data_IF_884930594144
#
_entry.id   IF_884930594144
#
_cell.length_a   1.000
_cell.length_b   1.000
_cell.length_c   1.000
_cell.angle_alpha   90.00
_cell.angle_beta   90.00
_cell.angle_gamma   90.00
#
_symmetry.space_group_name_H-M   'P 1'
#
loop_
_entity.id
_entity.type
_entity.pdbx_description
1 polymer ?
#
# COMPACT_ATOMS: atom_id res chain seq x y z
N UNK A 1 -3.03 -33.67 4.90
CA UNK A 1 -4.26 -33.21 3.54
C UNK A 1 -4.88 -31.97 4.00
N UNK A 2 -4.65 -30.60 4.51
CA UNK A 2 -5.79 -29.51 4.54
C UNK A 2 -5.84 -28.78 3.78
N UNK A 3 -6.58 -28.94 2.69
CA UNK A 3 -7.04 -28.05 1.31
C UNK A 3 -7.84 -27.32 2.05
N UNK A 4 -7.15 -25.46 1.73
CA UNK A 4 -6.86 -24.40 2.07
C UNK A 4 -8.12 -23.91 0.68
N UNK A 5 -9.47 -24.68 0.91
CA UNK A 5 -10.78 -23.89 -0.09
C UNK A 5 -11.06 -22.99 0.77
N UNK A 6 -11.29 -21.81 0.18
CA UNK A 6 -11.98 -20.70 0.32
C UNK A 6 -11.10 -19.59 0.34
N UNK A 7 -10.36 -19.38 -0.40
CA UNK A 7 -9.25 -17.74 -1.21
C UNK A 7 -10.35 -17.39 -2.23
N UNK A 8 -11.46 -17.03 -2.16
CA UNK A 8 -11.80 -16.27 -3.37
C UNK A 8 -11.08 -15.02 -3.66
N UNK A 9 -10.14 -15.38 -4.87
CA UNK A 9 -10.00 -14.22 -5.61
C UNK A 9 -9.73 -12.63 -5.11
N UNK A 10 -8.81 -11.69 -5.05
CA UNK A 10 -8.51 -10.37 -4.33
C UNK A 10 -8.94 -9.93 -5.66
N UNK A 11 -9.84 -10.14 -6.53
CA UNK A 11 -10.16 -9.66 -7.90
C UNK A 11 -11.60 -9.11 -7.77
N UNK A 12 -11.67 -8.36 -6.87
CA UNK A 12 -13.80 -8.26 -6.74
C UNK A 12 -13.33 -6.61 -6.44
N UNK A 13 -13.95 -5.82 -7.82
CA UNK A 13 -13.95 -4.75 -7.64
C UNK A 13 -13.75 -3.64 -6.74
N UNK A 14 -13.18 -3.12 -7.50
CA UNK A 14 -13.04 -1.28 -6.45
C UNK A 14 -13.72 -1.11 -5.48
N UNK A 15 -15.07 -0.98 -6.35
CA UNK A 15 -16.32 -0.28 -5.81
C UNK A 15 -17.28 -0.93 -5.32
N UNK A 16 -16.92 -2.53 -4.91
CA UNK A 16 -17.73 -3.60 -3.81
C UNK A 16 -16.57 -3.28 -2.68
N UNK A 17 -15.27 -3.01 -2.41
CA UNK A 17 -14.24 -2.61 -1.97
C UNK A 17 -14.90 -1.19 -1.19
N UNK A 18 -14.93 -0.35 -1.46
CA UNK A 18 -15.58 0.85 -0.93
C UNK A 18 -16.89 0.92 -0.48
N UNK A 19 -17.75 0.32 -1.32
CA UNK A 19 -18.89 -0.18 -0.52
C UNK A 19 -19.31 -1.08 0.51
N UNK A 20 -18.54 -1.83 0.68
CA UNK A 20 -18.08 -3.09 2.12
C UNK A 20 -17.50 -1.71 2.87
N UNK A 21 -17.49 -0.72 3.16
CA UNK A 21 -16.60 -0.10 3.70
C UNK A 21 -17.18 0.98 4.55
N UNK A 22 -18.85 1.20 3.29
CA UNK A 22 -19.62 2.53 4.21
C UNK A 22 -20.05 2.56 5.72
N UNK A 23 -20.11 1.30 6.86
CA UNK A 23 -20.48 1.41 7.06
C UNK A 23 -19.70 1.97 8.73
N UNK A 24 -18.06 1.30 8.82
CA UNK A 24 -17.19 1.93 9.40
C UNK A 24 -16.86 3.49 8.86
N UNK A 25 -16.52 3.64 7.64
CA UNK A 25 -17.06 5.01 6.96
C UNK A 25 -17.49 6.01 8.06
N UNK A 26 -19.13 5.70 7.69
CA UNK A 26 -20.40 6.45 8.58
C UNK A 26 -19.97 6.46 10.02
N UNK A 27 -19.34 5.76 10.57
CA UNK A 27 -19.22 5.84 12.21
C UNK A 27 -18.13 6.60 12.32
N UNK A 28 -17.03 6.88 11.87
CA UNK A 28 -16.21 7.94 11.53
C UNK A 28 -16.54 9.23 11.37
N UNK A 29 -17.44 9.65 10.56
CA UNK A 29 -17.79 10.70 9.77
C UNK A 29 -18.52 10.79 11.20
N UNK A 30 -19.77 9.90 11.72
CA UNK A 30 -20.22 10.36 12.82
C UNK A 30 -19.55 10.98 14.23
N UNK A 31 -18.72 10.29 14.50
CA UNK A 31 -17.43 10.45 15.31
C UNK A 31 -16.93 11.49 15.48
N UNK A 32 -16.50 12.10 14.14
CA UNK A 32 -15.06 12.76 14.06
C UNK A 32 -14.17 12.27 14.22
N UNK A 33 -13.89 11.08 14.17
CA UNK A 33 -12.70 10.40 14.22
C UNK A 33 -12.40 8.74 13.78
N UNK A 34 -11.38 8.75 12.95
CA UNK A 34 -10.95 7.57 12.41
C UNK A 34 -10.46 6.53 13.55
N UNK A 35 -10.45 6.86 14.64
CA UNK A 35 -9.78 5.93 15.93
C UNK A 35 -11.25 5.27 16.12
N UNK A 36 -12.54 5.58 15.98
CA UNK A 36 -13.45 5.65 17.02
C UNK A 36 -14.13 4.27 15.64
N UNK A 37 -13.77 4.63 14.28
CA UNK A 37 -14.23 3.77 13.24
C UNK A 37 -13.38 2.89 12.76
N UNK A 38 -12.10 2.72 13.16
CA UNK A 38 -11.05 1.30 12.81
C UNK A 38 -11.55 0.05 13.45
N UNK A 39 -11.77 0.40 14.84
CA UNK A 39 -12.18 -1.43 15.10
C UNK A 39 -13.27 -1.80 14.18
N UNK A 40 -13.88 -1.20 13.70
CA UNK A 40 -14.94 -2.00 12.96
C UNK A 40 -14.94 -1.87 11.62
N UNK A 41 -13.78 -0.94 11.14
CA UNK A 41 -13.36 -1.70 9.66
C UNK A 41 -12.11 -2.96 9.66
N UNK A 42 -11.29 -2.79 10.58
CA UNK A 42 -11.20 -3.96 11.01
C UNK A 42 -11.78 -5.26 10.85
N UNK A 43 -12.38 -5.29 11.54
CA UNK A 43 -13.68 -6.52 11.00
C UNK A 43 -14.25 -6.81 9.95
N UNK A 44 -14.45 -5.37 9.28
CA UNK A 44 -15.23 -5.54 7.89
C UNK A 44 -14.05 -5.88 7.04
N UNK A 45 -12.41 -5.42 6.88
CA UNK A 45 -11.57 -6.09 6.27
C UNK A 45 -11.52 -7.51 6.08
N UNK A 46 -11.29 -7.83 7.26
CA UNK A 46 -11.06 -9.63 7.84
C UNK A 46 -12.22 -10.37 7.24
N UNK A 47 -13.34 -9.95 7.83
CA UNK A 47 -14.60 -10.84 7.33
C UNK A 47 -15.13 -10.57 6.30
N UNK A 48 -15.16 -9.82 5.71
CA UNK A 48 -16.29 -9.57 4.60
C UNK A 48 -14.61 -8.94 2.90
N UNK A 49 -13.89 -8.17 2.93
CA UNK A 49 -12.88 -8.14 2.27
C UNK A 49 -12.18 -9.34 2.10
N UNK A 50 -11.79 -10.00 3.29
CA UNK A 50 -10.89 -11.20 3.17
C UNK A 50 -9.48 -11.01 3.64
N UNK A 51 -9.28 -10.05 3.43
CA UNK A 51 -7.61 -9.41 4.59
C UNK A 51 -7.33 -10.74 5.05
N UNK A 52 -5.67 -11.02 5.10
CA UNK A 52 -4.97 -11.39 5.98
C UNK A 52 -5.11 -10.89 7.66
N UNK A 53 -5.12 -11.18 9.14
CA UNK A 53 -5.44 -10.52 10.10
C UNK A 53 -4.70 -9.67 10.14
N UNK A 54 -3.63 -10.48 10.36
CA UNK A 54 -1.59 -10.15 10.46
C UNK A 54 -1.45 -8.97 10.09
N UNK A 55 -2.08 -8.77 8.51
CA UNK A 55 -1.91 -7.63 7.72
C UNK A 55 -2.79 -6.45 8.51
N UNK A 56 -4.33 -6.58 8.63
CA UNK A 56 -5.05 -5.71 9.25
C UNK A 56 -4.81 -4.87 10.40
N UNK A 57 -4.41 -6.07 11.37
CA UNK A 57 -3.69 -5.93 12.77
C UNK A 57 -2.82 -5.05 13.12
N UNK A 58 -1.86 -5.25 12.30
CA UNK A 58 -0.64 -4.69 12.11
C UNK A 58 -0.79 -3.22 11.81
N UNK A 59 -1.21 -2.72 10.53
CA UNK A 59 -1.51 -1.99 9.86
C UNK A 59 -2.62 -0.34 10.51
N UNK A 60 -3.97 -1.15 10.15
CA UNK A 60 -4.55 0.11 10.32
C UNK A 60 -4.21 0.23 11.75
N UNK A 61 -3.94 0.20 12.96
CA UNK A 61 -4.26 1.06 13.85
C UNK A 61 -2.43 2.10 13.68
N UNK A 62 -1.66 1.02 13.21
CA UNK A 62 -0.20 1.97 12.90
C UNK A 62 -0.61 3.16 11.79
N UNK A 63 -1.69 3.13 10.87
CA UNK A 63 -1.79 4.02 10.04
C UNK A 63 -2.69 5.00 10.79
N UNK A 64 -3.88 4.71 11.86
CA UNK A 64 -4.68 5.77 12.27
C UNK A 64 -4.05 6.49 12.89
N UNK A 65 -3.16 6.02 13.46
CA UNK A 65 -1.99 7.04 14.14
C UNK A 65 -0.97 8.32 13.28
N UNK A 66 -0.57 7.50 12.23
CA UNK A 66 0.73 8.14 11.30
C UNK A 66 -0.20 8.89 10.36
N UNK A 67 -1.58 8.80 9.95
CA UNK A 67 -2.35 9.19 8.53
C UNK A 67 -3.29 10.41 9.16
N UNK A 68 -2.71 11.37 8.86
CA UNK A 68 -3.35 12.76 9.54
C UNK A 68 -3.53 13.63 8.03
N UNK A 69 -3.68 13.12 6.66
CA UNK A 69 -3.61 13.88 5.41
C UNK A 69 -5.02 14.92 5.34
N UNK A 70 -5.75 14.18 5.77
CA UNK A 70 -7.26 14.80 5.27
C UNK A 70 -7.50 15.76 6.86
N UNK A 71 -6.89 15.72 8.16
CA UNK A 71 -6.37 16.27 8.57
C UNK A 71 -5.27 17.56 8.79
N UNK A 72 -4.69 17.57 7.94
CA UNK A 72 -3.64 18.76 7.66
C UNK A 72 -4.54 19.67 6.70
N UNK A 73 -5.38 19.17 5.53
CA UNK A 73 -5.73 19.60 4.29
C UNK A 73 -7.32 20.72 5.23
N UNK A 74 -7.79 20.17 6.32
CA UNK A 74 -9.03 21.24 6.76
C UNK A 74 -8.54 22.21 7.50
N UNK A 75 -7.32 21.67 7.85
CA UNK A 75 -6.41 22.90 8.92
C UNK A 75 -6.07 24.10 7.99
N UNK A 76 -5.54 23.66 6.96
CA UNK A 76 -4.83 24.50 6.19
C UNK A 76 -5.98 25.60 5.18
N UNK A 77 -6.96 24.55 4.70
CA UNK A 77 -8.22 25.77 4.55
C UNK A 77 -8.87 26.39 5.45
N UNK A 78 -9.08 25.89 6.68
CA UNK A 78 -9.99 26.75 7.55
C UNK A 78 -8.74 27.62 7.98
N UNK A 79 -7.54 27.53 8.40
CA UNK A 79 -6.94 28.94 8.48
C UNK A 79 -6.79 30.22 7.21
N UNK A 80 -6.68 29.29 6.21
CA UNK A 80 -6.20 30.39 4.94
C UNK A 80 -7.82 31.11 4.99
N UNK A 81 -9.29 30.10 5.30
CA UNK A 81 -10.30 30.79 5.14
C UNK A 81 -10.65 31.94 6.22
N UNK A 82 -9.86 32.06 7.26
CA UNK A 82 -10.03 32.96 8.46
C UNK A 82 -9.18 34.08 8.54
N UNK A 83 -8.48 33.62 7.84
CA UNK A 83 -7.12 34.96 7.24
C UNK A 83 -8.09 35.79 6.42
N UNK A 84 -8.69 34.98 5.19
CA UNK A 84 -9.54 35.41 4.00
C UNK A 84 -10.51 36.44 5.06
N UNK A 85 -11.26 35.73 5.69
CA UNK A 85 -12.37 36.74 6.81
C UNK A 85 -12.02 38.00 6.98
N UNK A 86 -10.50 38.27 7.74
CA UNK A 86 -9.83 39.32 8.52
C UNK A 86 -9.62 40.08 7.61
N UNK A 87 -9.92 40.12 6.27
CA UNK A 87 -9.17 41.00 5.13
C UNK A 87 -7.28 40.46 5.06
N UNK A 88 -6.97 39.61 5.65
CA UNK A 88 -5.60 39.20 5.37
C UNK A 88 -4.86 38.74 4.20
N UNK A 89 -4.04 38.96 3.48
CA UNK A 89 -3.78 38.75 2.04
C UNK A 89 -2.33 38.06 2.16
N UNK A 90 -2.89 36.52 1.65
CA UNK A 90 -1.21 35.45 1.67
C UNK A 90 -0.79 35.55 0.91
N UNK A 91 0.18 35.62 0.96
CA UNK A 91 1.46 35.39 -0.54
C UNK A 91 2.03 33.99 -0.90
N UNK A 92 1.79 33.67 -1.79
CA UNK A 92 2.27 32.67 -2.19
C UNK A 92 3.18 31.70 -1.36
N UNK A 93 4.46 32.48 -0.89
CA UNK A 93 5.25 32.45 -0.32
C UNK A 93 4.91 31.96 1.24
N UNK A 94 3.77 32.54 1.99
CA UNK A 94 2.94 32.23 3.48
C UNK A 94 2.53 31.24 3.20
N UNK A 95 2.01 30.34 1.91
CA UNK A 95 0.88 29.26 2.16
C UNK A 95 2.06 28.40 1.84
N UNK A 96 3.42 28.23 1.18
CA UNK A 96 4.08 26.97 1.18
C UNK A 96 4.91 26.40 2.74
N UNK A 97 5.06 27.93 3.14
CA UNK A 97 5.25 28.06 4.76
C UNK A 97 4.45 27.33 5.52
N UNK A 98 2.73 27.93 5.29
CA UNK A 98 1.71 27.36 6.45
C UNK A 98 1.53 25.70 5.62
N UNK A 99 1.63 25.40 4.65
CA UNK A 99 1.46 23.70 4.23
C UNK A 99 2.61 23.19 5.14
N UNK A 100 3.74 23.31 4.62
CA UNK A 100 5.23 22.83 5.24
C UNK A 100 4.63 22.37 7.20
N UNK A 101 4.41 23.55 7.91
CA UNK A 101 4.40 23.88 9.19
C UNK A 101 3.22 23.29 9.36
N UNK A 102 2.00 22.88 8.18
CA UNK A 102 1.11 21.95 8.76
C UNK A 102 1.61 20.65 8.94
N UNK A 103 1.52 20.04 7.74
CA UNK A 103 2.88 18.91 7.83
C UNK A 103 3.29 18.29 9.19
N UNK A 104 4.87 19.22 9.29
CA UNK A 104 5.40 19.40 10.22
C UNK A 104 4.42 19.06 11.77
N UNK A 105 3.46 19.80 12.06
CA UNK A 105 2.71 20.02 13.30
C UNK A 105 1.83 19.19 13.24
N UNK A 106 1.24 18.16 12.16
CA UNK A 106 0.22 16.85 12.23
C UNK A 106 1.00 15.56 12.86
N UNK A 107 2.78 15.67 12.44
CA UNK A 107 3.51 14.81 12.86
C UNK A 107 3.51 15.36 14.43
N UNK A 108 3.77 16.09 15.16
CA UNK A 108 4.18 16.84 15.96
C UNK A 108 3.31 16.45 17.08
N UNK A 109 1.70 16.48 16.60
CA UNK A 109 0.44 15.90 17.22
C UNK A 109 0.75 14.66 18.60
N UNK A 110 1.35 14.19 17.85
CA UNK A 110 1.72 12.35 18.31
C UNK A 110 2.27 12.55 19.96
N UNK A 111 2.80 13.45 20.63
CA UNK A 111 3.29 13.72 21.84
C UNK A 111 2.17 14.23 22.71
N UNK A 112 0.54 14.61 22.06
CA UNK A 112 0.01 15.47 22.49
C UNK A 112 -1.37 14.99 22.71
N UNK A 113 -2.24 14.53 24.03
CA UNK A 113 -3.34 14.43 24.36
C UNK A 113 -4.33 14.23 23.35
N UNK A 114 -5.27 13.59 22.60
CA UNK A 114 -6.16 13.35 21.46
C UNK A 114 -6.82 14.96 22.27
N UNK A 115 -7.46 15.71 23.13
CA UNK A 115 -8.33 16.74 23.26
C UNK A 115 -7.61 17.74 23.11
N UNK A 116 -6.02 17.89 23.24
CA UNK A 116 -5.37 19.12 22.50
C UNK A 116 -4.43 19.07 21.02
N UNK A 117 -4.74 17.97 20.35
CA UNK A 117 -4.29 17.98 18.76
C UNK A 117 -4.58 19.10 17.82
N UNK A 118 -6.03 19.10 18.07
CA UNK A 118 -7.07 19.94 16.75
C UNK A 118 -6.47 21.41 17.47
N UNK A 119 -6.67 21.65 18.57
CA UNK A 119 -6.34 23.06 19.02
C UNK A 119 -4.84 23.82 19.22
N UNK A 120 -4.05 23.07 19.11
CA UNK A 120 -2.37 23.16 19.14
C UNK A 120 -2.36 23.27 17.69
N UNK A 121 -2.52 22.43 16.67
CA UNK A 121 -2.75 22.68 15.50
C UNK A 121 -2.69 24.19 14.90
N UNK A 122 -4.17 24.38 15.48
CA UNK A 122 -5.21 25.65 14.78
C UNK A 122 -4.47 26.66 15.42
N UNK A 123 -4.31 26.79 16.24
CA UNK A 123 -2.80 28.25 17.08
C UNK A 123 -2.10 28.52 16.79
N UNK A 124 -0.98 27.40 16.46
CA UNK A 124 0.61 27.58 15.71
C UNK A 124 0.35 27.73 14.50
N UNK A 125 -0.81 27.03 13.52
CA UNK A 125 -1.02 28.28 12.17
C UNK A 125 -1.73 29.04 11.84
N UNK A 126 -2.62 29.75 12.90
CA UNK A 126 -3.15 31.44 13.05
C UNK A 126 -1.91 32.19 13.46
N UNK A 127 -1.04 31.47 14.56
CA UNK A 127 0.01 32.53 14.69
C UNK A 127 1.09 32.56 13.62
N UNK A 128 1.15 31.69 13.11
CA UNK A 128 2.34 31.46 11.27
C UNK A 128 1.34 32.75 10.16
N UNK A 129 0.17 33.01 10.10
CA UNK A 129 -0.35 33.78 9.35
C UNK A 129 -0.67 34.82 10.23
N UNK A 130 -0.12 35.31 11.20
CA UNK A 130 -0.42 36.93 12.13
C UNK A 130 -1.64 37.14 12.82
N UNK A 131 -2.34 36.32 12.41
CA UNK A 131 -3.51 35.71 13.55
C UNK A 131 -3.46 35.46 15.12
N UNK A 132 -4.32 35.59 15.94
CA UNK A 132 -4.21 35.73 17.00
C UNK A 132 -5.08 34.39 17.30
N UNK A 133 -4.59 33.24 18.31
CA UNK A 133 -5.63 32.02 18.35
C UNK A 133 -6.70 32.62 19.06
N UNK A 134 -7.16 33.69 19.60
CA UNK A 134 -8.25 33.80 19.86
C UNK A 134 -9.42 33.78 18.99
N UNK A 135 -8.67 34.07 17.57
CA UNK A 135 -9.55 33.72 16.43
C UNK A 135 -10.12 32.75 15.84
N UNK A 136 -9.65 31.70 16.38
CA UNK A 136 -10.08 30.08 16.26
C UNK A 136 -11.44 30.15 15.82
N UNK A 137 -12.47 30.84 16.55
CA UNK A 137 -13.75 31.03 16.61
C UNK A 137 -14.35 31.01 14.31
N UNK A 138 -13.22 31.77 14.07
CA UNK A 138 -13.66 31.75 12.58
C UNK A 138 -13.74 30.71 11.89
N UNK A 139 -12.71 29.64 12.21
CA UNK A 139 -12.36 28.22 11.33
C UNK A 139 -13.75 27.53 11.92
N UNK A 140 -15.00 27.48 13.09
CA UNK A 140 -15.87 26.97 13.66
C UNK A 140 -16.86 27.31 12.26
N UNK A 141 -16.79 27.82 11.48
CA UNK A 141 -18.29 28.19 10.29
C UNK A 141 -17.79 26.79 9.09
N UNK A 142 -16.78 26.73 9.30
CA UNK A 142 -16.43 25.16 8.20
C UNK A 142 -16.06 24.15 8.51
N UNK A 143 -15.73 23.52 10.09
CA UNK A 143 -15.44 23.12 10.61
C UNK A 143 -16.28 22.16 11.35
N UNK A 144 -17.37 21.95 10.77
CA UNK A 144 -18.53 21.47 11.49
C UNK A 144 -18.05 19.87 10.03
N UNK A 145 -18.17 20.41 8.88
CA UNK A 145 -18.38 19.53 7.98
C UNK A 145 -17.07 18.77 7.41
N UNK A 146 -16.36 19.79 7.36
CA UNK A 146 -14.85 19.71 6.54
C UNK A 146 -13.54 18.43 7.82
N UNK A 147 -13.62 18.81 9.07
CA UNK A 147 -13.65 17.63 9.90
C UNK A 147 -14.07 15.98 9.74
N UNK A 148 -15.55 16.34 9.45
CA UNK A 148 -16.11 14.71 9.51
C UNK A 148 -15.71 14.10 8.23
N UNK A 149 -15.65 15.12 7.05
CA UNK A 149 -15.14 14.50 5.92
C UNK A 149 -13.52 14.19 5.82
N UNK A 150 -12.82 14.83 6.40
CA UNK A 150 -11.09 14.46 7.36
C UNK A 150 -11.19 12.71 7.36
N UNK A 151 -11.79 13.35 8.61
CA UNK A 151 -11.77 11.50 9.46
C UNK A 151 -12.35 10.61 8.76
N UNK A 152 -13.28 10.59 8.02
CA UNK A 152 -13.57 9.67 6.58
C UNK A 152 -12.52 9.39 5.90
N UNK A 153 -11.96 10.25 5.88
CA UNK A 153 -10.58 10.22 3.58
C UNK A 153 -9.32 9.57 5.55
N UNK A 154 -9.25 9.71 6.28
CA UNK A 154 -8.09 9.71 7.02
C UNK A 154 -8.47 7.97 6.94
N UNK A 155 -9.28 7.39 7.28
CA UNK A 155 -9.62 6.30 7.72
C UNK A 155 -9.85 5.21 6.58
N UNK A 156 -10.38 6.00 5.41
CA UNK A 156 -10.54 5.23 4.14
C UNK A 156 -9.21 4.80 3.62
N UNK A 157 -8.10 6.17 3.54
CA UNK A 157 -6.91 5.81 3.32
C UNK A 157 -6.05 4.70 4.07
N UNK A 158 -6.72 4.58 5.62
CA UNK A 158 -5.96 3.02 6.45
C UNK A 158 -6.58 2.03 5.84
N UNK A 159 -7.73 1.96 5.20
CA UNK A 159 -8.23 0.51 5.01
C UNK A 159 -7.48 0.31 3.56
N UNK A 160 -7.12 1.07 2.87
CA UNK A 160 -6.72 0.99 1.87
C UNK A 160 -5.16 1.08 1.78
N UNK A 161 -4.31 1.51 2.86
CA UNK A 161 -2.91 1.01 3.58
C UNK A 161 -3.01 -0.82 3.37
N UNK A 162 -3.99 -0.98 4.46
CA UNK A 162 -4.03 -2.27 4.86
C UNK A 162 -4.04 -3.66 3.50
N UNK A 163 -5.04 -2.89 2.46
CA UNK A 163 -4.83 -4.01 1.13
C UNK A 163 -3.75 -4.00 0.27
N UNK A 164 -3.09 -2.89 0.41
CA UNK A 164 -1.65 -2.41 -0.76
C UNK A 164 -0.72 -3.23 -0.06
N UNK A 165 -0.87 -2.90 1.64
CA UNK A 165 0.45 -3.78 2.57
C UNK A 165 0.53 -5.51 2.38
N UNK A 166 -1.18 -5.87 2.35
CA UNK A 166 -1.22 -7.66 1.84
C UNK A 166 -1.63 -7.42 0.72
N UNK A 167 -1.23 -6.98 -0.61
CA UNK A 167 -0.75 -7.55 -1.87
C UNK A 167 0.91 -7.63 -1.66
N UNK A 168 1.40 -6.41 -1.05
CA UNK A 168 3.08 -6.57 -1.20
C UNK A 168 3.43 -7.78 -1.03
N UNK A 169 2.62 -8.24 0.84
CA UNK A 169 3.16 -9.42 1.96
C UNK A 169 2.64 -10.54 0.91
N UNK A 170 1.94 -10.39 0.08
CA UNK A 170 1.84 -11.85 -0.68
C UNK A 170 2.67 -12.05 -1.96
N UNK A 171 3.46 -10.60 -2.71
CA UNK A 171 4.23 -11.12 -3.29
C UNK A 171 5.83 -11.23 -2.99
N UNK A 172 5.91 -10.82 -1.68
CA UNK A 172 7.61 -11.15 -1.27
C UNK A 172 7.15 -13.18 -0.66
N UNK A 173 6.05 -13.26 -0.40
CA UNK A 173 6.04 -15.03 -0.39
C UNK A 173 6.04 -15.54 -1.08
N UNK A 174 5.52 -15.04 -2.34
CA UNK A 174 5.47 -16.13 -3.57
C UNK A 174 7.48 -15.72 -3.89
N UNK A 175 7.68 -15.11 -4.11
CA UNK A 175 9.48 -14.89 -4.60
C UNK A 175 10.09 -15.66 -3.19
N UNK A 176 10.03 -15.69 -2.30
CA UNK A 176 10.96 -16.91 -0.77
C UNK A 176 10.05 -17.89 -1.59
N UNK A 177 8.78 -18.67 -1.62
CA UNK A 177 8.99 -19.50 -1.99
C UNK A 177 9.33 -20.19 -3.27
N UNK A 178 9.66 -19.41 -4.25
CA UNK A 178 10.36 -19.56 -5.32
C UNK A 178 11.96 -19.68 -5.19
N UNK A 179 12.43 -18.98 -4.59
CA UNK A 179 13.91 -18.68 -4.54
C UNK A 179 14.00 -20.39 -3.61
N UNK A 180 13.61 -20.71 -2.68
CA UNK A 180 13.53 -21.83 -1.69
C UNK A 180 13.38 -22.81 -2.79
N UNK A 181 12.48 -23.40 -3.54
CA UNK A 181 12.42 -24.35 -4.57
C UNK A 181 13.35 -24.52 -5.46
N UNK A 182 14.12 -23.66 -5.85
CA UNK A 182 15.07 -23.22 -6.56
C UNK A 182 16.36 -23.88 -6.08
N UNK A 183 16.40 -23.75 -4.87
CA UNK A 183 17.52 -24.07 -3.92
C UNK A 183 17.58 -25.33 -3.71
N UNK A 184 16.17 -25.95 -3.32
CA UNK A 184 16.00 -27.39 -3.26
C UNK A 184 16.42 -28.06 -4.79
N UNK A 185 15.91 -27.44 -5.47
CA UNK A 185 15.63 -28.22 -6.82
C UNK A 185 17.65 -28.32 -6.95
N UNK A 186 18.49 -27.13 -7.24
CA UNK A 186 19.85 -27.14 -7.50
C UNK A 186 20.59 -27.61 -6.19
N UNK A 187 19.99 -28.00 -5.39
CA UNK A 187 20.64 -29.04 -4.23
C UNK A 187 20.50 -30.43 -4.08
N UNK A 188 18.94 -30.69 -5.20
CA UNK A 188 19.09 -31.85 -5.96
C UNK A 188 20.00 -32.51 -7.21
N UNK A 189 20.07 -31.49 -7.47
CA UNK A 189 20.64 -31.63 -8.68
C UNK A 189 22.29 -31.69 -8.92
N UNK A 190 23.20 -30.87 -7.75
CA UNK A 190 24.16 -30.92 -6.84
C UNK A 190 24.61 -32.15 -6.69
N UNK A 191 23.44 -32.89 -5.44
CA UNK A 191 23.51 -33.78 -5.16
C UNK A 191 23.43 -35.11 -6.25
N UNK A 192 23.03 -34.77 -8.09
CA UNK A 192 23.23 -35.97 -8.49
C UNK A 192 24.92 -35.65 -9.07
N UNK A 193 25.73 -35.68 -8.65
CA UNK A 193 26.95 -36.16 -9.52
C UNK A 193 26.98 -37.19 -9.70
N UNK A 194 27.46 -37.82 -10.75
CA UNK A 194 27.70 -38.90 -11.22
C UNK A 194 28.13 -39.67 -10.72
N UNK A 195 27.51 -40.78 -10.00
CA UNK A 195 28.27 -41.98 -9.32
C UNK A 195 28.93 -42.77 -10.03
N UNK A 196 30.60 -42.39 -9.69
CA UNK A 196 32.16 -43.11 -10.18
C UNK A 196 31.35 -44.37 -10.40
N UNK A 197 30.41 -44.61 -10.24
CA UNK A 197 30.04 -46.48 -10.43
C UNK A 197 29.09 -46.86 -11.30
N UNK A 198 28.68 -45.96 -12.41
CA UNK A 198 28.08 -46.86 -13.12
C UNK A 198 28.77 -47.36 -14.53
N UNK A 199 28.63 -48.71 -14.75
CA UNK A 199 29.14 -49.65 -15.54
C UNK A 199 28.77 -49.02 -16.82
N UNK A 200 29.85 -48.36 -17.69
CA UNK A 200 29.76 -47.97 -19.19
C UNK A 200 29.11 -49.36 -19.85
N UNK A 201 27.60 -49.10 -20.22
CA UNK A 201 27.05 -49.96 -20.83
C UNK A 201 27.49 -50.14 -22.15
N UNK A 202 28.34 -51.04 -22.73
CA UNK A 202 29.34 -50.89 -24.19
C UNK A 202 28.27 -50.72 -24.48
N UNK A 203 28.21 -49.91 -25.58
CA UNK A 203 27.56 -50.69 -27.34
C UNK A 203 28.51 -51.01 -28.23
N UNK A 204 27.84 -52.60 -28.76
CA UNK A 204 28.08 -53.14 -29.50
C UNK A 204 29.15 -52.66 -30.14
N UNK A 205 30.16 -52.75 -30.83
CA UNK A 205 31.01 -52.51 -31.81
C UNK A 205 30.38 -52.79 -33.15
N UNK A 206 29.76 -51.50 -33.99
CA UNK A 206 29.47 -51.56 -35.34
C UNK A 206 30.75 -52.12 -36.69
N UNK A 207 30.95 -53.34 -36.64
CA UNK A 207 31.41 -53.08 -37.61
C UNK A 207 31.40 -52.41 -39.06
N UNK A 208 32.91 -52.10 -39.75
CA UNK A 208 33.05 -50.74 -40.76
C UNK A 208 32.42 -52.02 -41.81
N UNK A 209 31.47 -51.13 -42.25
CA UNK A 209 30.95 -51.01 -43.47
C UNK A 209 31.55 -50.60 -44.79
N UNK A 210 32.63 -51.28 -45.50
CA UNK A 210 32.96 -51.22 -46.81
C UNK A 210 32.48 -50.02 -47.87
N UNK A 211 32.82 -49.10 -47.90
CA UNK A 211 32.66 -48.04 -48.94
C UNK A 211 33.23 -48.84 -50.34
N UNK A 212 32.14 -49.25 -51.03
CA UNK A 212 32.54 -49.88 -52.45
C UNK A 212 31.23 -49.25 -53.10
N UNK A 213 31.57 -48.32 -54.31
CA UNK A 213 29.97 -48.24 -54.99
C UNK A 213 29.02 -47.18 -54.92
N UNK A 214 29.68 -45.81 -55.28
CA UNK A 214 29.12 -44.66 -56.01
C UNK A 214 29.85 -44.18 -56.43
N UNK A 215 29.41 -44.18 -57.99
CA UNK A 215 30.09 -43.61 -59.03
C UNK A 215 29.92 -41.52 -58.44
N UNK A 216 30.90 -40.86 -59.16
CA UNK A 216 30.65 -39.27 -59.32
C UNK A 216 29.77 -38.76 -59.84
N UNK A 217 29.02 -37.36 -59.86
CA UNK A 217 27.90 -36.75 -60.29
C UNK A 217 28.49 -36.29 -61.17
N UNK A 218 27.74 -35.93 -62.56
CA UNK A 218 28.73 -35.21 -63.57
C UNK A 218 27.95 -33.97 -63.47
N UNK A 219 29.13 -33.08 -63.97
CA UNK A 219 28.41 -32.02 -63.86
C UNK A 219 27.83 -30.65 -64.48
N UNK A 220 26.52 -29.69 -63.68
CA UNK A 220 25.49 -29.58 -64.80
C UNK A 220 26.01 -28.06 -65.35
N UNK A 221 26.46 -27.36 -66.12
CA UNK A 221 26.75 -26.27 -66.54
C UNK A 221 26.30 -25.49 -66.43
N UNK A 222 27.22 -23.86 -65.99
CA UNK A 222 26.32 -22.51 -65.74
C UNK A 222 25.84 -22.14 -67.64
N UNK A 223 24.83 -21.26 -67.07
CA UNK A 223 24.76 -20.15 -68.32
C UNK A 223 24.06 -18.82 -67.18
N UNK A 224 24.04 -17.99 -67.31
CA UNK A 224 23.89 -16.37 -66.98
C UNK A 224 22.38 -16.49 -66.32
#
# INVERSE_FOLDING_TARGET
MLKSKHWPQVRRDAGLFFLSLLHPLAIAFGSRSSMVGSPAAMAILEKKVGLHPDSVRLIVPLSTVINHDGTALYTMVSVLFAAQLQGESLTVSSLVVLLASCCIATIGEYGLMPSFRGPARAALLLTLVGLSPDNMGYMAVVHWLLQRAASTVDLLSDCVAAAVLQRYMLQTRQESTRSHSLRRGLGSIVSLQPDRDVPVLALPAQEPTRISDRAPPKPLDGKS
#
